data_IF_451369565628
#
_entry.id   IF_451369565628
#
_cell.length_a   1.000
_cell.length_b   1.000
_cell.length_c   1.000
_cell.angle_alpha   90.00
_cell.angle_beta   90.00
_cell.angle_gamma   90.00
#
_symmetry.space_group_name_H-M   'P 1'
#
loop_
_entity.id
_entity.type
_entity.pdbx_description
1 polymer ?
#
# COMPACT_ATOMS: atom_id res chain seq x y z
N UNK A 1 -3.16 -16.67 25.10
CA UNK A 1 -2.68 -16.75 25.89
C UNK A 1 -2.18 -15.09 26.64
N UNK A 2 -2.68 -15.39 28.17
CA UNK A 2 -2.14 -14.22 28.99
C UNK A 2 -1.01 -13.63 28.74
N UNK A 3 -0.34 -12.59 28.04
CA UNK A 3 0.62 -11.98 28.14
C UNK A 3 0.57 -10.85 28.62
N UNK A 4 -0.48 -10.37 29.65
CA UNK A 4 -0.20 -9.31 31.44
C UNK A 4 0.60 -9.48 31.69
N UNK A 5 1.74 -9.92 32.66
CA UNK A 5 2.42 -10.11 32.63
C UNK A 5 3.68 -9.08 32.47
N UNK A 6 3.74 -9.20 31.17
CA UNK A 6 4.99 -8.64 30.40
C UNK A 6 5.32 -6.92 30.65
N UNK A 7 5.88 -6.60 31.11
CA UNK A 7 6.05 -5.08 30.98
C UNK A 7 6.97 -4.38 30.34
N UNK A 8 7.70 -3.43 30.64
CA UNK A 8 8.36 -2.45 29.13
C UNK A 8 9.51 -3.03 28.72
N UNK A 9 10.66 -3.47 30.08
CA UNK A 9 11.69 -4.51 29.91
C UNK A 9 11.64 -5.88 30.96
N UNK A 10 12.00 -7.00 30.47
CA UNK A 10 11.43 -8.33 30.61
C UNK A 10 12.79 -8.67 30.97
N UNK A 11 12.93 -9.76 31.79
CA UNK A 11 14.34 -11.08 32.06
C UNK A 11 13.36 -12.06 31.85
N UNK A 12 14.45 -12.89 30.36
CA UNK A 12 14.18 -14.04 29.86
C UNK A 12 15.05 -14.87 30.44
N UNK A 13 14.90 -16.09 31.21
CA UNK A 13 15.66 -17.12 31.45
C UNK A 13 15.43 -18.89 31.03
N UNK A 14 16.47 -18.98 30.33
CA UNK A 14 15.99 -20.36 29.66
C UNK A 14 16.83 -21.34 30.11
N UNK A 15 16.29 -22.07 31.05
CA UNK A 15 17.04 -23.61 31.64
C UNK A 15 17.27 -24.63 30.64
N UNK A 16 18.55 -25.11 31.17
CA UNK A 16 17.85 -26.17 30.26
C UNK A 16 18.26 -27.67 31.19
N UNK A 17 17.96 -28.99 31.19
CA UNK A 17 18.35 -29.97 31.66
C UNK A 17 18.41 -31.15 30.76
N UNK A 18 19.76 -32.26 31.08
CA UNK A 18 20.41 -33.28 30.92
C UNK A 18 20.81 -34.16 31.96
N UNK A 19 20.68 -35.72 30.91
CA UNK A 19 20.87 -36.62 32.41
C UNK A 19 22.34 -37.01 32.46
N UNK A 20 22.70 -36.56 31.37
CA UNK A 20 24.70 -36.79 31.32
C UNK A 20 25.52 -35.92 31.32
N UNK A 21 25.41 -34.60 31.52
CA UNK A 21 25.73 -33.50 31.22
C UNK A 21 25.21 -31.92 31.88
N UNK A 22 25.53 -31.11 32.50
CA UNK A 22 25.08 -29.76 33.16
C UNK A 22 24.45 -29.06 31.79
N UNK A 23 23.51 -28.73 31.43
CA UNK A 23 23.11 -27.71 30.42
C UNK A 23 23.61 -26.24 30.92
N UNK A 24 23.83 -25.13 30.29
CA UNK A 24 24.21 -24.01 30.87
C UNK A 24 22.89 -23.23 30.54
N UNK A 25 22.55 -22.03 31.38
CA UNK A 25 21.47 -21.53 31.16
C UNK A 25 21.87 -20.47 30.75
N UNK A 26 20.62 -19.18 29.41
CA UNK A 26 20.90 -18.64 28.85
C UNK A 26 20.35 -17.25 29.52
N UNK A 27 20.26 -16.27 29.60
CA UNK A 27 19.32 -14.70 30.08
C UNK A 27 19.65 -13.51 28.97
N UNK A 28 18.64 -13.23 28.82
CA UNK A 28 18.39 -12.09 28.18
C UNK A 28 17.09 -11.00 28.70
N UNK A 29 17.64 -9.81 29.20
CA UNK A 29 17.07 -8.39 29.07
C UNK A 29 16.29 -7.68 27.74
N UNK A 30 14.95 -7.90 27.65
CA UNK A 30 13.82 -7.62 26.36
C UNK A 30 13.13 -6.67 26.65
N UNK A 31 13.41 -5.59 25.66
CA UNK A 31 12.05 -4.05 25.77
C UNK A 31 11.54 -5.15 24.75
N UNK A 32 9.92 -4.68 25.33
CA UNK A 32 8.24 -5.07 23.99
C UNK A 32 9.04 -4.44 22.63
N UNK A 33 9.35 -2.79 23.04
CA UNK A 33 8.58 -2.24 21.90
C UNK A 33 10.15 -2.84 20.97
N UNK A 34 11.25 -3.55 21.25
CA UNK A 34 12.56 -4.22 20.23
C UNK A 34 11.58 -5.09 19.55
N UNK A 35 10.76 -5.95 20.66
CA UNK A 35 10.73 -7.29 19.82
C UNK A 35 9.06 -7.53 19.22
N UNK A 36 8.37 -6.30 19.69
CA UNK A 36 6.84 -6.28 18.92
C UNK A 36 6.82 -5.68 17.33
N UNK A 37 6.28 -6.67 16.76
CA UNK A 37 5.78 -6.85 15.07
C UNK A 37 4.44 -6.43 15.12
N UNK A 38 4.64 -5.38 14.86
CA UNK A 38 2.98 -4.42 14.44
C UNK A 38 2.26 -5.41 13.27
N UNK A 39 1.01 -5.53 13.51
CA UNK A 39 0.00 -5.67 12.75
C UNK A 39 0.06 -4.94 11.49
N UNK A 40 -0.54 -5.00 10.64
CA UNK A 40 -0.71 -4.08 9.45
C UNK A 40 -1.84 -3.40 9.68
N UNK A 41 -2.11 -2.13 9.51
CA UNK A 41 -3.34 -0.69 9.72
C UNK A 41 -4.57 -1.50 9.31
N UNK A 42 -5.50 -1.05 10.31
CA UNK A 42 -6.56 -1.36 10.21
C UNK A 42 -7.76 -0.31 9.35
N UNK A 43 -8.71 -0.64 8.70
CA UNK A 43 -9.99 0.33 8.36
C UNK A 43 -9.43 1.05 7.08
N UNK A 44 -8.49 0.37 6.57
CA UNK A 44 -8.16 1.17 5.11
C UNK A 44 -9.04 1.85 4.25
N UNK A 45 -9.21 2.59 3.74
CA UNK A 45 -9.87 3.38 2.97
C UNK A 45 -10.07 3.64 1.95
N UNK A 46 -10.35 4.00 0.26
CA UNK A 46 -9.73 4.96 -0.49
C UNK A 46 -11.08 5.58 -0.68
N UNK A 47 -10.67 7.36 -1.05
CA UNK A 47 -11.78 8.14 -1.52
C UNK A 47 -11.47 8.77 -2.52
N UNK A 48 -11.52 8.41 -3.63
CA UNK A 48 -11.10 9.70 -5.20
C UNK A 48 -12.01 10.43 -5.39
N UNK A 49 -11.10 11.73 -5.79
CA UNK A 49 -11.72 12.80 -6.28
C UNK A 49 -11.62 13.02 -7.88
N UNK A 50 -11.93 13.96 -8.56
CA UNK A 50 -11.08 14.02 -10.00
C UNK A 50 -9.79 14.39 -10.43
N UNK A 51 -8.80 14.42 -9.77
CA UNK A 51 -7.14 14.84 -9.54
C UNK A 51 -6.35 13.79 -8.73
N UNK A 52 -6.95 13.62 -7.40
CA UNK A 52 -6.48 12.48 -6.25
C UNK A 52 -7.18 11.49 -5.60
N UNK A 53 -6.58 10.34 -4.84
CA UNK A 53 -7.68 9.59 -4.00
C UNK A 53 -6.48 9.74 -2.54
N UNK A 54 -7.42 9.94 -1.95
CA UNK A 54 -7.27 10.26 -0.22
C UNK A 54 -7.08 8.43 -0.16
N UNK A 55 -6.38 7.99 0.72
CA UNK A 55 -5.81 6.84 1.50
C UNK A 55 -6.33 6.90 2.94
N UNK A 56 -6.94 6.31 3.61
CA UNK A 56 -7.04 6.65 4.95
C UNK A 56 -7.41 5.31 5.34
N UNK A 57 -6.28 5.32 6.78
CA UNK A 57 -6.28 4.00 7.66
C UNK A 57 -5.99 4.06 9.35
N UNK A 58 -6.37 3.33 9.83
CA UNK A 58 -6.52 3.42 11.50
C UNK A 58 -5.17 2.60 12.09
N UNK A 59 -4.63 3.28 12.73
CA UNK A 59 -3.37 2.41 13.60
C UNK A 59 -3.49 1.00 13.79
N UNK A 60 -2.59 0.04 13.73
CA UNK A 60 -2.31 -1.55 14.45
C UNK A 60 -3.35 -1.57 16.02
N UNK A 61 -3.88 -2.43 16.41
CA UNK A 61 -4.35 -3.09 17.48
C UNK A 61 -2.96 -3.12 17.97
N UNK A 62 -2.89 -2.42 18.99
CA UNK A 62 -0.69 -2.46 19.76
C UNK A 62 -1.40 -3.61 21.45
N UNK A 63 -0.59 -3.61 22.44
CA UNK A 63 -0.80 -4.32 23.54
C UNK A 63 -0.88 -3.17 24.32
N UNK A 64 -0.13 -2.21 24.15
CA UNK A 64 0.25 -0.70 24.97
C UNK A 64 -1.04 -0.09 23.86
N UNK A 65 -1.68 1.30 24.96
CA UNK A 65 -1.73 2.28 24.06
C UNK A 65 -0.89 3.57 23.36
N UNK A 66 -0.34 3.26 22.15
CA UNK A 66 0.44 4.18 21.65
C UNK A 66 0.04 5.09 20.55
N UNK A 67 0.59 6.48 20.83
CA UNK A 67 0.79 7.64 19.60
C UNK A 67 0.85 7.25 18.33
N UNK A 68 -0.06 7.62 17.58
CA UNK A 68 0.06 7.70 15.93
C UNK A 68 1.19 8.02 15.36
N UNK A 69 2.02 9.21 16.26
CA UNK A 69 3.49 8.81 15.92
C UNK A 69 4.53 8.16 16.26
N UNK A 70 3.91 7.12 17.12
CA UNK A 70 5.10 5.78 17.43
C UNK A 70 5.34 5.36 16.35
N UNK A 71 4.31 5.72 15.24
CA UNK A 71 4.27 4.32 13.86
C UNK A 71 4.88 5.06 12.88
N UNK A 72 5.41 4.20 12.04
CA UNK A 72 5.64 4.95 10.06
C UNK A 72 5.20 3.54 9.44
N UNK A 73 4.44 3.85 8.43
CA UNK A 73 3.78 3.18 7.08
C UNK A 73 4.75 3.47 6.11
N UNK A 74 4.41 2.18 5.01
CA UNK A 74 4.47 2.07 3.91
C UNK A 74 3.55 1.62 3.34
N UNK A 75 3.21 2.48 2.00
CA UNK A 75 2.24 2.29 1.36
C UNK A 75 2.43 1.25 0.17
N UNK A 76 1.98 0.02 -0.36
CA UNK A 76 2.78 -0.22 -1.48
C UNK A 76 1.76 0.03 -2.78
N UNK A 77 1.67 0.86 -3.43
CA UNK A 77 0.66 1.45 -4.29
C UNK A 77 0.97 0.93 -6.02
N UNK A 78 0.27 -0.27 -6.69
CA UNK A 78 0.65 -0.88 -7.64
C UNK A 78 -0.72 -0.25 -8.60
N UNK A 79 -0.07 -0.02 -10.11
CA UNK A 79 -1.09 0.35 -11.03
C UNK A 79 -1.61 -1.39 -11.77
N UNK A 80 -2.88 -1.73 -11.91
CA UNK A 80 -2.82 -2.86 -12.31
C UNK A 80 -2.69 -2.89 -14.02
N UNK A 81 -1.48 -3.21 -14.67
CA UNK A 81 -1.56 -2.92 -15.59
C UNK A 81 -1.10 -4.58 -16.49
N UNK A 82 -2.21 -4.31 -17.34
CA UNK A 82 -2.10 -6.20 -18.59
C UNK A 82 -0.71 -6.60 -19.04
N UNK A 83 -0.14 -5.70 -18.68
CA UNK A 83 1.50 -5.59 -19.39
C UNK A 83 2.52 -6.16 -18.25
N UNK A 84 3.48 -6.79 -17.87
CA UNK A 84 4.01 -7.18 -17.08
C UNK A 84 5.24 -6.30 -16.08
N UNK A 85 5.06 -4.89 -16.49
CA UNK A 85 5.64 -3.94 -15.95
C UNK A 85 4.45 -3.61 -14.81
N UNK A 86 4.16 -3.71 -14.08
CA UNK A 86 3.22 -2.82 -13.08
C UNK A 86 4.53 -1.83 -12.59
N UNK A 87 3.68 -0.54 -12.36
CA UNK A 87 4.71 0.40 -12.21
C UNK A 87 3.99 0.05 -10.32
N UNK A 88 5.72 0.19 -9.67
CA UNK A 88 4.93 -0.02 -8.42
C UNK A 88 5.31 1.15 -7.56
N UNK A 89 4.85 2.15 -6.70
CA UNK A 89 5.16 3.23 -6.01
C UNK A 89 5.42 3.08 -4.18
N UNK A 90 6.57 2.75 -3.71
CA UNK A 90 6.79 2.34 -2.33
C UNK A 90 6.93 3.81 -1.88
N UNK A 91 6.08 4.73 -0.87
CA UNK A 91 5.57 5.35 -0.57
C UNK A 91 5.80 5.13 1.52
N UNK A 92 6.69 5.94 1.99
CA UNK A 92 7.00 5.53 3.35
C UNK A 92 5.69 6.91 4.21
N UNK A 93 5.16 6.88 4.92
CA UNK A 93 4.82 8.02 5.44
C UNK A 93 4.62 8.08 7.00
N UNK A 94 5.39 9.03 8.05
CA UNK A 94 5.06 9.15 9.35
C UNK A 94 4.27 8.84 9.98
N UNK A 95 3.29 8.27 11.18
CA UNK A 95 2.66 8.37 11.46
C UNK A 95 1.91 9.51 12.23
N UNK A 96 0.39 10.49 11.76
CA UNK A 96 0.14 11.35 11.72
C UNK A 96 -1.36 11.53 12.79
N UNK A 97 -2.14 12.58 12.93
CA UNK A 97 -3.46 12.80 13.44
C UNK A 97 -4.11 11.90 12.85
N UNK A 98 -4.31 12.39 11.45
CA UNK A 98 -5.16 11.24 9.95
C UNK A 98 -4.81 10.14 9.75
N UNK A 99 -3.85 9.88 10.10
CA UNK A 99 -3.18 8.48 9.18
C UNK A 99 -3.89 8.37 8.37
N UNK A 100 -3.26 9.47 6.80
CA UNK A 100 -3.53 9.59 5.34
C UNK A 100 -3.08 10.22 4.72
N UNK A 101 -3.15 9.32 3.95
CA UNK A 101 -2.09 9.87 2.26
C UNK A 101 -2.40 10.45 0.98
N UNK A 102 -2.62 11.19 0.48
CA UNK A 102 -3.05 11.96 -0.92
C UNK A 102 -2.23 11.68 -1.72
N UNK A 103 -2.88 10.42 -2.02
CA UNK A 103 -2.47 10.03 -3.85
C UNK A 103 -2.64 10.94 -5.22
N UNK A 104 -2.06 11.16 -6.36
CA UNK A 104 -2.04 12.05 -7.24
C UNK A 104 -2.49 11.22 -8.51
N UNK A 105 -3.45 11.01 -8.57
CA UNK A 105 -4.86 10.18 -10.22
C UNK A 105 -5.46 10.65 -10.61
N UNK A 106 -5.18 11.50 -11.11
CA UNK A 106 -5.66 12.68 -12.14
C UNK A 106 -6.96 11.54 -13.21
N UNK A 107 -8.45 11.93 -13.24
CA UNK A 107 -9.11 11.09 -14.08
C UNK A 107 -9.00 11.43 -15.91
N UNK A 108 -9.00 10.28 -16.75
CA UNK A 108 -9.69 9.07 -16.46
C UNK A 108 -8.28 8.10 -15.66
N UNK A 109 -8.74 7.81 -14.84
CA UNK A 109 -7.53 6.93 -13.75
C UNK A 109 -7.82 5.29 -13.42
N UNK A 110 -6.60 4.81 -14.34
CA UNK A 110 -6.75 3.47 -13.98
C UNK A 110 -6.91 2.71 -12.93
N UNK A 111 -6.93 1.42 -12.72
CA UNK A 111 -7.29 0.52 -11.71
C UNK A 111 -5.80 0.46 -10.81
N UNK A 112 -5.98 0.37 -9.68
CA UNK A 112 -4.68 0.25 -8.59
C UNK A 112 -5.00 -0.36 -7.70
N UNK A 113 -4.21 -1.15 -6.80
CA UNK A 113 -4.25 -1.44 -5.47
C UNK A 113 -3.00 -0.69 -4.92
N UNK A 114 -3.64 -0.71 -3.41
CA UNK A 114 -2.98 -0.55 -2.38
C UNK A 114 -2.46 -1.91 -1.59
N UNK A 115 -1.61 -1.86 -0.75
CA UNK A 115 -1.17 -2.26 0.37
C UNK A 115 -0.82 -1.11 1.80
N UNK A 116 -0.66 -1.58 2.70
CA UNK A 116 0.20 -0.71 3.68
C UNK A 116 0.72 -1.82 4.95
N UNK A 117 1.89 -1.37 4.95
CA UNK A 117 2.11 -2.20 6.30
C UNK A 117 2.59 -1.01 7.46
N UNK A 118 3.05 -1.70 9.18
CA UNK A 118 3.53 -0.69 9.85
C UNK A 118 4.81 -1.24 10.42
N UNK A 119 5.35 -0.21 10.78
CA UNK A 119 6.50 -0.13 11.41
C UNK A 119 6.19 0.49 13.10
N UNK A 120 7.29 0.33 13.82
CA UNK A 120 8.28 1.68 14.59
C UNK A 120 8.57 2.17 13.72
N UNK A 121 8.30 4.02 14.81
CA UNK A 121 8.97 5.13 13.66
C UNK A 121 10.60 5.26 13.75
N UNK A 122 11.14 4.29 14.91
CA UNK A 122 12.51 3.77 15.40
C UNK A 122 13.69 2.86 15.44
N UNK A 123 12.22 1.89 14.96
CA UNK A 123 13.34 0.36 15.05
C UNK A 123 13.24 -0.22 13.97
N UNK A 124 12.77 0.52 12.67
CA UNK A 124 12.76 0.45 10.88
C UNK A 124 12.32 -1.38 10.82
N UNK A 125 11.39 -1.71 11.98
CA UNK A 125 11.25 -3.32 11.75
C UNK A 125 9.62 -3.22 10.58
N UNK A 126 9.14 -3.88 9.73
CA UNK A 126 8.46 -3.90 8.91
C UNK A 126 7.62 -5.01 9.57
N UNK A 127 6.44 -4.96 9.57
CA UNK A 127 5.25 -5.86 10.07
C UNK A 127 4.90 -6.37 8.92
N UNK A 128 3.69 -7.37 8.36
CA UNK A 128 3.20 -7.92 7.34
C UNK A 128 2.02 -6.69 6.76
N UNK A 129 1.75 -6.95 5.79
CA UNK A 129 1.21 -6.18 4.43
C UNK A 129 0.08 -6.38 5.08
N UNK A 130 -1.34 -5.50 4.64
CA UNK A 130 -2.46 -5.42 4.68
C UNK A 130 -3.17 -6.61 3.52
N UNK A 131 -4.60 -6.66 3.64
CA UNK A 131 -5.07 -7.18 2.24
C UNK A 131 -5.18 -5.74 1.20
N UNK A 132 -4.77 -5.97 -0.01
CA UNK A 132 -4.98 -5.20 -1.02
C UNK A 132 -5.96 -4.66 -1.03
N UNK A 133 -6.28 -3.44 -1.55
CA UNK A 133 -7.32 -2.49 -1.94
C UNK A 133 -7.56 -2.28 -3.06
N UNK A 134 -8.51 -2.39 -4.50
CA UNK A 134 -8.76 -2.20 -5.42
C UNK A 134 -9.36 -0.92 -5.30
N UNK A 135 -8.60 0.59 -6.17
CA UNK A 135 -9.71 1.23 -6.35
C UNK A 135 -9.25 2.36 -8.06
N UNK A 136 -9.82 2.92 -8.32
CA UNK A 136 -9.75 3.63 -9.82
C UNK A 136 -10.99 2.17 -10.68
N UNK A 137 -11.11 2.93 -12.14
CA UNK A 137 -11.70 2.31 -12.90
C UNK A 137 -11.12 1.68 -14.63
N UNK A 138 -11.81 0.49 -15.10
CA UNK A 138 -11.39 0.12 -16.09
C UNK A 138 -11.61 1.05 -17.29
N UNK A 139 -11.79 2.38 -17.48
CA UNK A 139 -12.12 2.84 -18.28
C UNK A 139 -11.20 3.50 -19.27
N UNK A 140 -11.18 2.70 -20.55
CA UNK A 140 -10.41 2.37 -21.57
C UNK A 140 -10.83 3.89 -22.13
N UNK A 141 -9.52 4.82 -21.99
CA UNK A 141 -9.79 6.21 -22.74
C UNK A 141 -10.99 5.67 -24.13
N UNK A 142 -11.56 6.35 -24.74
CA UNK A 142 -12.76 6.09 -25.86
C UNK A 142 -11.61 5.87 -26.82
N UNK A 143 -11.23 5.30 -27.97
CA UNK A 143 -10.42 4.71 -28.67
C UNK A 143 -10.67 5.74 -29.61
N UNK A 144 -9.84 6.81 -30.17
CA UNK A 144 -10.09 7.92 -31.25
C UNK A 144 -10.03 7.14 -32.59
N UNK A 145 -9.88 6.04 -33.02
CA UNK A 145 -9.45 5.19 -34.02
C UNK A 145 -10.55 5.23 -34.57
N UNK A 146 -11.81 5.04 -34.10
CA UNK A 146 -12.95 5.44 -34.91
C UNK A 146 -13.45 6.38 -35.50
N UNK A 147 -12.90 7.43 -34.98
CA UNK A 147 -13.28 9.03 -34.98
C UNK A 147 -12.05 9.62 -35.92
N UNK A 148 -11.01 8.78 -36.34
CA UNK A 148 -9.80 9.09 -37.13
C UNK A 148 -10.24 7.91 -38.45
N UNK A 149 -10.85 7.20 -38.60
CA UNK A 149 -10.98 6.48 -39.68
C UNK A 149 -12.52 7.29 -40.36
N UNK A 150 -13.54 7.90 -40.00
CA UNK A 150 -14.37 8.80 -40.25
C UNK A 150 -14.20 9.90 -41.00
N UNK A 151 -12.53 10.64 -40.38
CA UNK A 151 -12.30 11.73 -40.84
C UNK A 151 -11.49 11.44 -42.60
N UNK A 152 -10.83 10.28 -42.12
CA UNK A 152 -9.76 9.52 -43.63
C UNK A 152 -10.84 9.37 -44.07
N UNK A 153 -11.96 8.66 -44.09
CA UNK A 153 -12.91 8.32 -45.14
C UNK A 153 -13.68 9.14 -45.67
N UNK A 154 -14.00 10.09 -45.09
CA UNK A 154 -14.48 11.83 -45.51
C UNK A 154 -13.72 12.47 -46.27
N UNK A 155 -12.08 12.25 -46.13
CA UNK A 155 -11.57 13.60 -46.88
C UNK A 155 -11.50 12.17 -48.40
N UNK A 156 -10.90 11.12 -48.39
CA UNK A 156 -10.80 10.13 -49.13
C UNK A 156 -12.05 10.09 -50.39
N UNK A 157 -13.47 10.64 -49.83
CA UNK A 157 -14.95 10.69 -50.49
C UNK A 157 -14.74 12.25 -50.87
N UNK A 158 -14.15 12.90 -50.35
CA UNK A 158 -14.17 14.56 -50.65
C UNK A 158 -12.91 14.74 -52.15
N UNK A 159 -12.07 14.19 -52.08
CA UNK A 159 -11.13 14.36 -53.25
C UNK A 159 -11.46 13.24 -54.22
N UNK A 160 -12.51 12.34 -54.29
CA UNK A 160 -12.51 11.81 -55.54
C UNK A 160 -14.13 12.86 -55.89
N UNK A 161 -14.79 12.94 -55.31
CA UNK A 161 -15.64 13.80 -55.69
C UNK A 161 -15.27 15.25 -55.93
N UNK A 162 -14.39 16.00 -55.83
CA UNK A 162 -13.85 17.09 -56.51
C UNK A 162 -12.92 16.62 -57.56
N UNK A 163 -12.00 15.41 -57.85
CA UNK A 163 -11.71 15.03 -59.01
C UNK A 163 -12.47 14.39 -60.34
N UNK A 164 -13.59 13.73 -59.59
CA UNK A 164 -14.56 13.52 -61.19
C UNK A 164 -15.43 14.67 -61.39
N UNK A 165 -15.44 15.97 -60.69
CA UNK A 165 -16.19 17.48 -60.71
C UNK A 165 -15.15 18.38 -61.69
N UNK A 166 -14.13 18.11 -61.33
CA UNK A 166 -13.17 19.17 -61.99
C UNK A 166 -12.51 17.98 -63.64
N UNK A 167 -13.36 16.89 -64.00
CA UNK A 167 -12.79 16.54 -65.28
C UNK A 167 -13.76 16.40 -66.12
#
# INVERSE_FOLDING_TARGET
>A
EDLSGLTNYNYFLVNGTSQRTGVQFFDSVLSWKKIEIYSPPNNISVFCNESHCLICWEKPKTRYRLSNMEFKYQLDIQRKSNTENSENQLIEVPGNLENSYNFPSPEPRPKHTVKIRTSDARIQKWGAWSQPIEFGSDETAPSLVPIYALVVLGTLITVLTLGCLLK
#
